data_IF_954245760088
#
_entry.id   IF_954245760088
#
_cell.length_a   1.000
_cell.length_b   1.000
_cell.length_c   1.000
_cell.angle_alpha   90.00
_cell.angle_beta   90.00
_cell.angle_gamma   90.00
#
_symmetry.space_group_name_H-M   'P 1'
#
loop_
_entity.id
_entity.type
_entity.pdbx_description
1 polymer ?
#
# COMPACT_ATOMS: atom_id res chain seq x y z
N UNK A 1 75.45 -8.79 -11.05
CA UNK A 1 75.72 -7.43 -10.31
C UNK A 1 75.26 -6.58 -9.98
N UNK A 2 75.06 -5.48 -8.69
CA UNK A 2 74.94 -4.58 -8.06
C UNK A 2 73.35 -4.61 -8.58
N UNK A 3 72.23 -3.91 -7.39
CA UNK A 3 72.21 -2.92 -6.34
C UNK A 3 72.23 -1.74 -6.71
N UNK A 4 71.03 -0.90 -6.10
CA UNK A 4 70.47 -0.95 -5.06
C UNK A 4 69.38 0.33 -4.81
N UNK A 5 68.71 0.71 -4.41
CA UNK A 5 67.69 1.73 -3.49
C UNK A 5 67.78 2.83 -4.69
N UNK A 6 66.33 3.56 -4.22
CA UNK A 6 65.46 3.70 -3.07
C UNK A 6 64.62 4.77 -3.31
N UNK A 7 63.24 5.11 -3.25
CA UNK A 7 62.39 6.26 -2.25
C UNK A 7 61.15 5.24 -2.54
N UNK A 8 60.99 4.99 -1.02
CA UNK A 8 59.64 5.16 -0.24
C UNK A 8 59.10 6.28 -0.04
N UNK A 9 57.64 6.84 -0.51
CA UNK A 9 57.22 7.96 0.49
C UNK A 9 55.94 7.32 1.23
N UNK A 10 56.21 6.94 2.04
CA UNK A 10 54.67 6.39 3.01
C UNK A 10 54.61 7.51 3.16
N UNK A 11 52.85 8.05 2.93
CA UNK A 11 52.03 8.51 3.53
C UNK A 11 51.13 7.98 4.51
N UNK A 12 51.10 8.34 5.64
CA UNK A 12 50.12 7.94 6.48
C UNK A 12 49.79 8.56 6.80
N UNK A 13 48.18 8.49 6.19
CA UNK A 13 47.03 9.50 6.93
C UNK A 13 46.32 8.57 7.94
N UNK A 14 46.44 9.75 8.77
CA UNK A 14 45.84 9.38 10.30
C UNK A 14 44.09 9.63 9.82
N UNK A 15 43.51 8.62 9.66
CA UNK A 15 42.14 8.23 9.61
C UNK A 15 41.65 8.57 10.68
N UNK A 16 41.56 9.48 11.58
CA UNK A 16 40.17 9.85 12.61
C UNK A 16 39.30 9.14 12.38
N UNK A 17 39.11 8.25 13.23
CA UNK A 17 37.76 8.23 13.66
C UNK A 17 36.84 9.07 14.01
N UNK A 18 35.56 9.37 13.64
CA UNK A 18 34.43 10.11 14.26
C UNK A 18 33.38 9.50 13.67
N UNK A 19 33.02 8.32 14.57
CA UNK A 19 31.90 7.54 15.46
C UNK A 19 31.21 8.76 15.20
N UNK A 20 30.51 9.66 14.36
CA UNK A 20 29.18 10.62 13.90
C UNK A 20 28.17 9.62 13.92
N UNK A 21 27.88 9.14 14.56
CA UNK A 21 26.62 8.19 15.28
C UNK A 21 25.00 9.08 14.47
N UNK A 22 25.11 9.03 13.56
CA UNK A 22 24.21 9.33 12.21
C UNK A 22 22.38 8.51 13.13
N UNK A 23 22.53 9.33 14.36
CA UNK A 23 21.04 9.05 14.17
C UNK A 23 20.27 9.64 12.88
N UNK A 24 20.14 8.64 12.28
CA UNK A 24 19.19 9.05 10.76
C UNK A 24 17.54 8.94 11.87
N UNK A 25 17.02 10.29 12.07
CA UNK A 25 16.17 10.74 12.16
C UNK A 25 15.29 10.23 11.37
N UNK A 26 14.77 8.62 11.23
CA UNK A 26 13.89 8.13 10.24
C UNK A 26 12.69 9.42 10.20
N UNK A 27 12.20 9.46 8.94
CA UNK A 27 10.94 10.14 8.76
C UNK A 27 10.22 10.02 9.46
N UNK A 28 10.22 11.01 10.83
CA UNK A 28 9.44 10.88 11.81
C UNK A 28 7.67 11.13 10.75
N UNK A 29 7.34 9.84 10.80
CA UNK A 29 5.80 9.36 9.88
C UNK A 29 4.88 10.52 11.48
N UNK A 30 4.96 12.32 10.82
CA UNK A 30 3.52 12.14 11.03
C UNK A 30 2.72 11.69 10.34
N UNK A 31 2.01 10.72 10.71
CA UNK A 31 1.17 9.77 10.09
C UNK A 31 -0.33 10.59 10.05
N UNK A 32 0.17 11.46 8.40
CA UNK A 32 -0.85 12.34 7.97
C UNK A 32 -2.32 11.27 7.92
N UNK A 33 -3.58 12.05 8.14
CA UNK A 33 -4.47 11.40 8.75
C UNK A 33 -5.00 10.89 6.85
N UNK A 34 -4.53 9.93 7.07
CA UNK A 34 -4.41 8.64 5.73
C UNK A 34 -5.93 8.20 5.30
N UNK A 35 -6.70 8.52 4.08
CA UNK A 35 -8.23 8.57 4.56
C UNK A 35 -8.52 7.81 2.86
N UNK A 36 -9.62 7.00 2.91
CA UNK A 36 -10.14 6.57 1.80
C UNK A 36 -10.90 7.61 0.69
N UNK A 37 -10.62 7.28 -0.59
CA UNK A 37 -11.65 8.38 -1.16
C UNK A 37 -13.10 8.14 -0.96
N UNK A 38 -13.53 9.39 -0.28
CA UNK A 38 -15.12 9.29 0.26
C UNK A 38 -16.11 8.26 -0.67
N UNK A 39 -16.44 8.22 -1.66
CA UNK A 39 -16.98 7.49 -2.33
C UNK A 39 -17.02 5.94 -2.44
N UNK A 40 -15.50 5.10 -1.91
CA UNK A 40 -15.28 3.91 -1.44
C UNK A 40 -15.27 3.48 -0.25
N UNK A 41 -15.67 4.82 0.75
CA UNK A 41 -15.60 4.58 2.28
C UNK A 41 -17.33 3.42 2.13
N UNK A 42 -17.52 2.66 2.96
CA UNK A 42 -18.35 1.54 3.19
C UNK A 42 -18.24 0.50 3.09
N UNK A 43 -19.46 -0.59 2.60
CA UNK A 43 -19.36 -1.87 2.39
C UNK A 43 -19.70 -1.64 0.71
N UNK A 44 -18.46 -1.93 -0.38
CA UNK A 44 -18.46 -1.94 -1.90
C UNK A 44 -18.86 -3.19 -2.27
N UNK A 45 -19.69 -3.58 -3.08
CA UNK A 45 -19.57 -4.80 -3.39
C UNK A 45 -18.60 -5.36 -4.89
N UNK A 46 -17.54 -6.19 -5.35
CA UNK A 46 -16.84 -6.29 -6.14
C UNK A 46 -17.44 -7.13 -7.16
N UNK A 47 -18.37 -6.49 -8.61
CA UNK A 47 -18.95 -6.88 -9.43
C UNK A 47 -18.54 -7.82 -10.61
N UNK A 48 -16.88 -7.60 -10.65
CA UNK A 48 -15.75 -8.25 -11.95
C UNK A 48 -14.65 -8.24 -11.23
N UNK A 49 -13.79 -8.88 -12.19
CA UNK A 49 -12.84 -8.77 -11.52
C UNK A 49 -11.68 -9.66 -12.70
N UNK A 50 -10.38 -8.88 -12.86
CA UNK A 50 -8.96 -9.70 -13.83
C UNK A 50 -8.92 -10.81 -13.66
N UNK A 51 -9.51 -11.20 -12.43
CA UNK A 51 -8.74 -12.82 -12.19
C UNK A 51 -10.40 -13.98 -12.16
N UNK A 52 -11.09 -14.12 -14.15
CA UNK A 52 -12.03 -14.50 -14.30
C UNK A 52 -12.39 -15.52 -13.95
N UNK A 53 -13.29 -15.89 -13.03
CA UNK A 53 -13.90 -17.33 -12.74
C UNK A 53 -12.80 -18.07 -11.27
N UNK A 54 -12.30 -17.23 -11.14
CA UNK A 54 -11.31 -17.37 -9.84
C UNK A 54 -12.12 -17.18 -8.37
N UNK A 55 -13.09 -16.26 -8.41
CA UNK A 55 -14.12 -15.95 -7.06
C UNK A 55 -15.43 -15.95 -7.35
N UNK A 56 -16.56 -16.45 -6.74
CA UNK A 56 -17.80 -15.68 -7.06
C UNK A 56 -18.29 -14.67 -6.62
N UNK A 57 -18.96 -14.05 -7.91
CA UNK A 57 -19.39 -12.76 -7.65
C UNK A 57 -20.77 -12.78 -7.74
N UNK A 58 -21.47 -11.26 -6.92
CA UNK A 58 -20.26 -10.47 -6.32
C UNK A 58 -19.52 -10.64 -4.89
N UNK A 59 -18.48 -10.46 -4.47
CA UNK A 59 -18.24 -10.14 -3.09
C UNK A 59 -18.12 -9.11 -2.43
N UNK A 60 -17.87 -9.27 -0.93
CA UNK A 60 -17.78 -7.70 -0.48
C UNK A 60 -16.05 -7.33 -0.18
N UNK A 61 -16.54 -5.98 -0.38
CA UNK A 61 -15.28 -5.04 0.22
C UNK A 61 -15.95 -4.06 1.25
N UNK A 62 -15.02 -4.11 2.43
CA UNK A 62 -15.17 -2.85 3.38
C UNK A 62 -14.36 -1.87 3.54
N UNK A 63 -14.36 -0.97 3.28
CA UNK A 63 -13.30 0.13 3.27
C UNK A 63 -13.72 1.21 4.67
N UNK A 64 -13.14 1.33 5.38
CA UNK A 64 -13.06 1.91 6.47
C UNK A 64 -12.34 4.03 5.95
N UNK A 65 -12.83 4.82 6.60
CA UNK A 65 -12.59 6.29 6.28
C UNK A 65 -10.82 6.34 7.00
N UNK A 66 -10.30 5.42 7.61
CA UNK A 66 -9.06 5.80 7.89
C UNK A 66 -8.17 5.29 6.82
N UNK A 67 -8.68 4.62 5.66
CA UNK A 67 -7.06 4.13 4.70
C UNK A 67 -6.88 2.63 5.12
N UNK A 68 -7.90 1.90 5.85
CA UNK A 68 -7.55 0.53 5.92
C UNK A 68 -9.13 -0.14 5.33
N UNK A 69 -8.98 -1.57 4.44
CA UNK A 69 -10.08 -2.01 3.92
C UNK A 69 -9.89 -3.62 4.40
N UNK A 70 -10.73 -4.01 3.67
CA UNK A 70 -10.95 -5.85 4.12
C UNK A 70 -11.86 -6.52 3.27
N UNK A 71 -11.71 -7.57 2.78
CA UNK A 71 -12.70 -8.70 2.06
C UNK A 71 -12.59 -10.00 2.07
N UNK A 72 -13.80 -10.48 1.56
CA UNK A 72 -14.29 -11.58 1.50
C UNK A 72 -14.70 -11.97 0.37
N UNK A 73 -13.97 -12.72 -0.33
CA UNK A 73 -13.97 -13.22 -1.91
C UNK A 73 -14.15 -15.13 -1.76
N UNK A 74 -15.32 -15.82 -1.94
CA UNK A 74 -15.74 -16.62 -2.21
C UNK A 74 -15.20 -17.10 -3.08
N UNK A 75 -14.12 -18.16 -3.13
CA UNK A 75 -13.58 -19.27 -4.64
C UNK A 75 -14.90 -19.83 -4.85
N UNK A 76 -15.05 -19.65 -6.77
CA UNK A 76 -16.14 -19.85 -7.44
C UNK A 76 -16.26 -21.52 -7.36
N UNK A 77 -15.09 -22.41 -7.34
CA UNK A 77 -15.05 -23.46 -8.08
C UNK A 77 -14.40 -25.08 -6.62
N UNK A 78 -14.23 -23.87 -5.72
CA UNK A 78 -13.92 -24.62 -4.10
C UNK A 78 -14.60 -24.20 -3.31
N UNK A 79 -14.65 -25.24 -2.38
CA UNK A 79 -15.34 -24.22 -0.60
C UNK A 79 -14.12 -23.34 -0.14
N UNK A 80 -14.71 -22.57 0.71
CA UNK A 80 -13.99 -21.35 1.11
C UNK A 80 -14.19 -19.93 0.73
N UNK A 81 -13.16 -19.22 1.20
CA UNK A 81 -13.30 -17.67 0.81
C UNK A 81 -11.49 -17.14 1.14
N UNK A 82 -11.05 -16.48 0.19
CA UNK A 82 -9.92 -15.45 0.31
C UNK A 82 -10.48 -14.37 1.40
N UNK A 83 -10.01 -14.21 2.25
CA UNK A 83 -10.27 -13.16 3.20
C UNK A 83 -8.96 -12.30 3.25
N UNK A 84 -8.68 -10.83 2.61
CA UNK A 84 -7.81 -10.28 3.18
C UNK A 84 -8.10 -8.92 3.64
N UNK A 85 -7.05 -8.45 3.55
CA UNK A 85 -7.08 -6.70 4.65
C UNK A 85 -5.84 -6.12 3.39
N UNK A 86 -6.29 -4.47 3.52
CA UNK A 86 -4.83 -3.44 3.24
C UNK A 86 -5.06 -2.42 4.16
N UNK A 87 -3.99 -1.70 3.77
CA UNK A 87 -3.96 -0.55 4.19
C UNK A 87 -3.53 0.85 3.02
N UNK A 88 -3.70 1.87 2.63
CA UNK A 88 -3.53 2.97 2.23
C UNK A 88 -2.20 3.49 3.32
N UNK A 89 -1.19 3.74 2.60
CA UNK A 89 0.31 3.93 2.94
C UNK A 89 1.15 5.30 2.23
N UNK A 90 0.02 6.21 1.80
CA UNK A 90 0.35 7.19 0.91
C UNK A 90 -1.15 8.22 1.23
N UNK A 91 -1.10 9.65 1.25
CA UNK A 91 -2.48 10.14 0.95
C UNK A 91 -2.70 10.20 -0.48
N UNK A 92 -3.87 9.57 -0.60
CA UNK A 92 -4.40 9.71 -2.08
C UNK A 92 -4.02 11.00 -2.88
N UNK A 93 -3.77 11.04 -4.35
CA UNK A 93 -3.56 12.26 -5.02
C UNK A 93 -5.07 12.24 -5.89
N UNK A 94 -5.99 12.98 -5.51
CA UNK A 94 -6.61 13.22 -5.97
C UNK A 94 -7.30 13.94 -7.47
N UNK A 95 -7.39 13.94 -8.96
CA UNK A 95 -7.82 14.88 -9.69
C UNK A 95 -8.84 14.65 -10.21
N UNK A 96 -10.10 15.81 -10.10
CA UNK A 96 -10.55 16.08 -10.94
C UNK A 96 -11.05 16.16 -12.54
N UNK A 97 -11.58 15.56 -13.17
CA UNK A 97 -11.30 15.43 -14.87
C UNK A 97 -12.58 16.80 -15.34
N UNK A 98 -13.10 17.78 -14.31
CA UNK A 98 -14.08 18.46 -14.83
C UNK A 98 -15.08 18.73 -15.34
N UNK A 99 -15.73 17.13 -15.72
CA UNK A 99 -16.74 16.91 -16.10
C UNK A 99 -17.83 15.88 -15.18
N UNK A 100 -17.17 15.68 -13.78
CA UNK A 100 -17.85 15.51 -12.67
C UNK A 100 -17.26 13.72 -12.30
N UNK A 101 -16.45 13.51 -13.24
CA UNK A 101 -15.89 12.24 -13.13
C UNK A 101 -14.30 12.44 -12.17
N UNK A 102 -13.82 11.44 -11.52
CA UNK A 102 -12.30 11.88 -10.91
C UNK A 102 -11.31 10.44 -10.82
N UNK A 103 -10.12 10.55 -10.61
CA UNK A 103 -9.34 9.71 -10.55
C UNK A 103 -8.87 9.41 -9.00
N UNK A 104 -8.01 8.52 -8.12
CA UNK A 104 -7.30 9.15 -7.36
C UNK A 104 -6.25 7.55 -7.50
N UNK A 105 -5.03 8.29 -7.31
CA UNK A 105 -3.83 7.43 -7.11
C UNK A 105 -3.31 7.27 -5.58
N UNK A 106 -2.73 6.33 -5.22
CA UNK A 106 -2.02 6.29 -3.28
C UNK A 106 -1.11 4.66 -3.96
N UNK A 107 -0.51 4.56 -2.64
CA UNK A 107 0.33 3.15 -2.36
C UNK A 107 -0.62 2.57 -1.59
N UNK A 108 -0.53 1.52 -1.74
CA UNK A 108 -1.38 0.42 -1.06
C UNK A 108 -0.56 -0.62 -0.48
N UNK A 109 -0.69 -1.15 0.60
CA UNK A 109 -0.41 -3.03 1.24
C UNK A 109 -1.35 -4.14 1.61
N UNK A 110 -1.54 -4.91 0.97
CA UNK A 110 -2.29 -5.97 0.82
C UNK A 110 -1.36 -7.37 1.76
N UNK A 111 -2.59 -8.16 3.02
CA UNK A 111 -2.25 -9.55 2.96
C UNK A 111 -3.80 -10.22 2.84
N UNK A 112 -3.75 -11.52 2.27
CA UNK A 112 -4.97 -12.63 2.13
C UNK A 112 -4.77 -14.11 2.51
N UNK A 113 -5.75 -14.51 2.97
CA UNK A 113 -5.38 -16.26 3.51
C UNK A 113 -7.16 -16.80 3.02
N UNK A 114 -7.11 -18.02 2.81
CA UNK A 114 -5.83 -18.50 3.25
C UNK A 114 -4.87 -18.87 1.42
N UNK A 115 -3.42 -18.60 1.83
CA UNK A 115 -2.58 -17.94 0.97
C UNK A 115 -1.03 -18.17 1.30
N UNK A 116 -0.19 -17.60 0.73
CA UNK A 116 1.03 -18.01 1.53
C UNK A 116 1.99 -17.11 2.13
N UNK A 117 0.93 -16.47 2.98
CA UNK A 117 1.35 -15.42 4.02
C UNK A 117 2.60 -14.17 3.08
N UNK A 118 1.36 -13.65 2.19
CA UNK A 118 2.57 -12.49 1.21
C UNK A 118 1.76 -11.25 1.53
N UNK A 119 2.61 -10.39 1.76
CA UNK A 119 2.22 -9.26 1.73
C UNK A 119 2.58 -8.51 0.48
N UNK A 120 1.68 -7.85 -0.78
CA UNK A 120 1.64 -7.29 -1.57
C UNK A 120 1.61 -6.13 -1.55
N UNK A 121 2.64 -5.04 -1.96
CA UNK A 121 2.59 -3.56 -1.98
C UNK A 121 2.59 -3.33 -3.89
N UNK A 122 1.82 -2.29 -3.68
CA UNK A 122 0.96 -1.90 -4.95
C UNK A 122 0.75 -0.68 -5.22
N UNK A 123 0.58 -0.12 -6.40
CA UNK A 123 -0.04 1.27 -6.46
C UNK A 123 -1.22 1.12 -7.21
N UNK A 124 -2.18 1.31 -6.35
CA UNK A 124 -3.67 1.41 -7.31
C UNK A 124 -4.26 3.05 -7.56
N UNK A 125 -5.18 2.83 -8.32
CA UNK A 125 -5.36 3.56 -9.31
C UNK A 125 -7.36 3.59 -9.57
N UNK A 126 -7.64 4.53 -9.19
CA UNK A 126 -9.24 5.06 -9.00
C UNK A 126 -10.05 5.39 -9.51
N UNK A 127 -10.89 5.31 -10.48
CA UNK A 127 -11.53 5.84 -11.35
C UNK A 127 -13.27 5.96 -11.14
N UNK A 128 -13.71 6.91 -11.00
CA UNK A 128 -15.37 6.72 -11.22
C UNK A 128 -15.74 8.37 -11.96
N UNK A 129 -16.67 7.71 -13.45
CA UNK A 129 -17.37 9.03 -13.83
C UNK A 129 -18.82 9.31 -13.73
N UNK A 130 -19.72 8.47 -13.29
CA UNK A 130 -20.97 8.69 -12.95
C UNK A 130 -21.55 7.92 -11.75
N UNK A 131 -22.81 7.90 -11.75
CA UNK A 131 -23.20 6.80 -10.83
C UNK A 131 -23.76 6.14 -11.29
N UNK A 132 -24.18 5.93 -12.21
CA UNK A 132 -24.43 4.67 -13.22
C UNK A 132 -23.21 3.62 -13.68
N UNK A 133 -22.08 4.65 -12.85
CA UNK A 133 -20.77 3.88 -13.82
C UNK A 133 -20.31 2.67 -12.74
N UNK A 134 -19.56 1.87 -12.82
CA UNK A 134 -18.89 1.35 -11.81
C UNK A 134 -17.56 2.44 -10.95
N UNK A 135 -17.37 1.89 -9.74
CA UNK A 135 -16.28 2.10 -9.98
C UNK A 135 -15.06 1.30 -9.94
N UNK A 136 -13.86 1.44 -10.42
CA UNK A 136 -12.98 1.01 -11.08
C UNK A 136 -11.24 0.84 -10.40
N UNK A 137 -11.05 -0.25 -9.96
CA UNK A 137 -9.63 -0.09 -9.53
C UNK A 137 -8.54 -0.79 -10.01
N UNK A 138 -7.57 -0.48 -10.37
CA UNK A 138 -6.17 -0.94 -10.80
C UNK A 138 -5.13 -1.05 -9.73
N UNK A 139 -4.47 -2.16 -9.60
CA UNK A 139 -3.68 -2.63 -8.87
C UNK A 139 -2.33 -2.71 -9.54
N UNK A 140 -1.53 -2.11 -9.20
CA UNK A 140 0.03 -2.66 -10.11
C UNK A 140 0.81 -2.99 -9.04
N UNK A 141 1.78 -4.41 -8.86
CA UNK A 141 2.14 -4.94 -8.03
C UNK A 141 3.54 -4.24 -8.07
N UNK A 142 3.93 -3.41 -6.83
CA UNK A 142 5.76 -3.18 -6.88
C UNK A 142 6.23 -4.49 -6.26
N UNK A 143 6.17 -5.22 -5.39
CA UNK A 143 6.60 -6.29 -4.74
C UNK A 143 5.95 -7.12 -3.99
N UNK A 144 6.21 -8.35 -4.07
CA UNK A 144 5.49 -9.25 -3.23
C UNK A 144 6.42 -9.51 -2.09
N UNK A 145 5.97 -9.78 -0.96
CA UNK A 145 7.15 -9.85 -0.08
C UNK A 145 6.73 -11.04 0.80
N UNK A 146 7.17 -12.19 0.82
CA UNK A 146 7.02 -13.59 1.03
C UNK A 146 7.12 -13.65 3.13
N UNK A 147 6.15 -14.43 3.77
CA UNK A 147 6.69 -14.86 5.18
C UNK A 147 6.86 -13.97 6.09
N UNK A 148 6.17 -12.58 6.46
CA UNK A 148 6.58 -12.14 7.03
C UNK A 148 5.43 -11.42 7.67
N UNK A 149 5.47 -12.03 9.12
CA UNK A 149 4.66 -11.93 10.68
C UNK A 149 4.47 -10.32 11.04
N UNK A 150 5.11 -9.37 9.99
CA UNK A 150 5.12 -7.48 10.67
C UNK A 150 3.56 -7.11 10.31
N UNK A 151 3.91 -5.68 10.86
CA UNK A 151 2.90 -5.43 9.87
C UNK A 151 2.69 -4.70 9.25
N UNK A 152 1.77 -4.72 7.95
CA UNK A 152 1.34 -4.53 6.49
C UNK A 152 2.25 -2.86 5.82
N UNK A 153 2.31 -2.18 6.78
CA UNK A 153 3.00 -0.97 6.99
C UNK A 153 4.64 -1.09 6.63
N UNK A 154 5.06 -1.64 7.48
CA UNK A 154 6.44 -1.59 8.03
C UNK A 154 7.32 -2.74 6.59
N UNK A 155 6.65 -3.75 6.13
CA UNK A 155 6.97 -4.45 5.30
C UNK A 155 6.99 -3.76 3.61
N UNK A 156 6.02 -2.97 3.74
CA UNK A 156 5.88 -1.74 2.12
C UNK A 156 6.71 -0.43 2.25
N UNK A 157 7.40 -0.32 3.37
CA UNK A 157 7.95 1.03 4.38
C UNK A 157 9.40 1.57 2.97
N UNK A 158 9.84 0.25 2.66
CA UNK A 158 11.19 0.15 1.95
C UNK A 158 10.24 0.62 0.73
N UNK A 159 9.23 0.61 0.24
CA UNK A 159 8.93 0.91 -1.51
C UNK A 159 8.17 1.90 -1.57
N UNK A 160 8.43 3.19 -0.07
CA UNK A 160 7.50 4.39 -0.42
C UNK A 160 8.09 5.50 -1.42
N UNK A 161 9.25 5.07 -1.30
CA UNK A 161 10.67 5.60 -2.07
C UNK A 161 9.91 6.22 -3.43
N UNK A 162 9.64 4.61 -4.00
CA UNK A 162 8.57 5.10 -5.21
C UNK A 162 7.52 5.49 -5.40
N UNK A 163 7.47 6.56 -5.53
CA UNK A 163 6.11 7.65 -5.82
C UNK A 163 5.42 6.80 -6.90
N UNK A 164 4.07 6.35 -6.62
CA UNK A 164 2.95 5.78 -7.74
C UNK A 164 3.56 6.53 -9.03
N UNK A 165 3.59 5.96 -10.07
CA UNK A 165 3.22 6.48 -11.73
C UNK A 165 2.24 7.64 -11.57
N UNK A 166 2.44 8.81 -12.84
CA UNK A 166 1.54 9.32 -12.26
C UNK A 166 -0.31 9.49 -12.54
N UNK A 167 -0.04 8.30 -13.69
CA UNK A 167 -1.56 7.92 -14.44
C UNK A 167 -1.60 6.54 -14.51
N UNK A 168 -2.56 5.90 -14.83
CA UNK A 168 -2.51 4.64 -15.13
C UNK A 168 -1.98 3.77 -16.01
N UNK A 169 -2.11 4.66 -17.46
CA UNK A 169 -1.26 4.26 -18.62
C UNK A 169 0.55 3.80 -18.87
N UNK A 170 0.81 5.36 -17.37
CA UNK A 170 2.30 4.89 -17.25
C UNK A 170 2.79 3.79 -16.56
N UNK A 171 1.73 3.67 -15.30
CA UNK A 171 1.75 2.83 -14.88
C UNK A 171 1.40 0.85 -15.61
N UNK A 172 1.05 0.90 -16.20
CA UNK A 172 0.51 -0.38 -17.23
C UNK A 172 2.09 -0.39 -18.55
N UNK A 173 2.55 0.81 -18.83
CA UNK A 173 3.85 0.63 -18.94
C UNK A 173 5.31 0.47 -18.62
N UNK A 174 5.35 0.71 -17.19
CA UNK A 174 6.02 0.47 -16.39
C UNK A 174 6.52 -0.76 -15.60
N UNK A 175 4.92 -1.46 -14.79
CA UNK A 175 4.77 -2.69 -14.22
C UNK A 175 3.55 -3.20 -14.37
N UNK A 176 3.71 -3.51 -15.94
CA UNK A 176 2.89 -4.36 -16.65
C UNK A 176 1.71 -4.46 -16.40
N UNK A 177 0.42 -5.53 -16.48
CA UNK A 177 -0.69 -5.38 -16.15
C UNK A 177 -1.16 -5.19 -14.96
N UNK A 178 -2.12 -5.12 -14.25
CA UNK A 178 -2.62 -4.46 -13.44
C UNK A 178 -3.79 -5.75 -12.86
N UNK A 179 -4.27 -6.28 -11.46
CA UNK A 179 -5.18 -6.62 -11.25
C UNK A 179 -6.59 -5.85 -11.42
N UNK A 180 -7.48 -5.84 -11.95
CA UNK A 180 -8.78 -4.65 -11.73
C UNK A 180 -9.70 -5.49 -11.25
N UNK A 181 -10.70 -4.75 -10.44
CA UNK A 181 -11.72 -4.54 -10.18
C UNK A 181 -12.48 -3.63 -9.82
N UNK A 182 -13.96 -4.34 -10.56
CA UNK A 182 -15.15 -3.26 -10.73
C UNK A 182 -16.04 -3.45 -9.22
N UNK A 183 -16.26 -2.27 -8.76
CA UNK A 183 -17.03 -2.14 -8.04
C UNK A 183 -18.77 -1.48 -8.14
N UNK A 184 -19.59 -1.91 -7.74
CA UNK A 184 -21.16 -1.55 -7.42
C UNK A 184 -21.14 -0.27 -6.69
N UNK A 185 -22.48 0.40 -6.04
CA UNK A 185 -22.35 1.11 -5.36
C UNK A 185 -21.95 0.98 -3.55
N UNK A 186 -20.61 2.10 -3.06
CA UNK A 186 -20.42 1.52 -1.80
C UNK A 186 -21.25 2.51 -0.79
N UNK A 187 -22.44 1.31 -0.13
CA UNK A 187 -23.01 1.97 0.94
C UNK A 187 -22.30 1.75 2.39
N UNK A 188 -22.52 3.15 2.98
CA UNK A 188 -21.96 3.12 4.36
C UNK A 188 -22.78 2.25 5.37
N UNK A 189 -22.22 1.77 6.15
CA UNK A 189 -22.98 0.70 6.92
C UNK A 189 -24.13 1.67 7.89
N UNK A 190 -25.28 1.46 7.60
CA UNK A 190 -26.56 2.36 8.02
C UNK A 190 -25.83 2.03 9.51
N UNK A 191 -26.06 3.48 10.22
CA UNK A 191 -26.05 3.38 11.55
C UNK A 191 -26.06 2.35 13.10
N UNK A 192 -27.77 1.82 12.26
CA UNK A 192 -28.06 0.62 13.03
C UNK A 192 -26.89 -0.66 13.28
N UNK A 193 -26.67 -1.19 12.06
CA UNK A 193 -25.18 -2.12 11.48
C UNK A 193 -23.88 -1.97 12.50
N UNK A 194 -23.28 -1.16 12.55
CA UNK A 194 -22.56 -0.61 13.00
C UNK A 194 -22.40 -0.54 14.49
N UNK A 195 -23.91 -0.71 15.16
CA UNK A 195 -23.70 -1.21 16.42
C UNK A 195 -23.90 -3.01 16.44
N UNK A 196 -24.14 -3.59 15.50
CA UNK A 196 -24.24 -5.44 15.60
C UNK A 196 -23.00 -5.55 15.17
N UNK A 197 -22.16 -5.11 14.32
CA UNK A 197 -20.99 -5.02 14.26
C UNK A 197 -19.86 -5.18 14.96
N UNK A 198 -19.79 -4.31 15.79
CA UNK A 198 -19.09 -3.48 16.68
C UNK A 198 -19.40 -4.83 18.33
N UNK A 199 -20.79 -5.54 18.32
CA UNK A 199 -20.50 -6.45 19.59
C UNK A 199 -20.12 -7.92 18.49
N UNK A 200 -20.53 -8.08 17.36
CA UNK A 200 -19.91 -9.44 17.12
C UNK A 200 -18.71 -9.60 16.46
N UNK A 201 -17.75 -8.08 16.39
CA UNK A 201 -16.34 -8.29 16.28
C UNK A 201 -15.68 -8.34 18.07
N UNK A 202 -16.45 -7.87 18.61
CA UNK A 202 -16.03 -7.80 20.04
C UNK A 202 -15.99 -9.04 20.45
N UNK A 203 -16.93 -9.86 19.83
CA UNK A 203 -17.43 -11.06 20.56
C UNK A 203 -16.56 -12.61 19.89
N UNK A 204 -16.13 -12.11 18.66
CA UNK A 204 -14.69 -13.16 18.11
C UNK A 204 -13.45 -12.87 18.45
N UNK A 205 -13.38 -11.29 18.80
CA UNK A 205 -11.77 -10.65 18.60
C UNK A 205 -11.90 -11.68 20.54
N UNK A 206 -12.70 -11.69 21.55
CA UNK A 206 -12.60 -12.32 22.59
C UNK A 206 -12.54 -13.85 22.74
N UNK A 207 -13.27 -14.22 21.46
CA UNK A 207 -12.89 -15.65 21.87
C UNK A 207 -11.62 -16.22 21.20
N UNK A 208 -11.20 -15.46 20.32
CA UNK A 208 -9.73 -15.38 19.95
C UNK A 208 -9.19 -15.54 20.73
N UNK A 209 -8.92 -13.83 21.74
CA UNK A 209 -8.07 -13.55 23.00
C UNK A 209 -8.43 -14.94 24.03
N UNK A 210 -9.06 -15.32 24.21
CA UNK A 210 -9.69 -16.24 25.06
C UNK A 210 -8.74 -17.71 24.68
N UNK A 211 -8.82 -17.91 23.27
CA UNK A 211 -7.97 -19.09 22.93
C UNK A 211 -6.63 -18.86 23.14
N UNK A 212 -6.13 -18.84 22.52
CA UNK A 212 -4.46 -18.19 22.73
C UNK A 212 -3.74 -17.54 24.12
N UNK A 213 -4.67 -17.09 24.82
CA UNK A 213 -3.45 -16.50 26.20
C UNK A 213 -3.05 -17.91 26.87
N UNK A 214 -1.80 -18.43 27.01
CA UNK A 214 -1.86 -19.39 28.05
C UNK A 214 -1.74 -18.77 29.10
N UNK A 215 -2.84 -19.26 30.24
CA UNK A 215 -3.32 -19.55 31.16
C UNK A 215 -2.13 -19.05 32.15
N UNK A 216 -1.82 -18.59 32.80
CA UNK A 216 -0.58 -18.15 33.81
C UNK A 216 0.58 -17.32 33.63
N UNK A 217 0.55 -15.76 33.87
CA UNK A 217 1.50 -15.25 33.80
C UNK A 217 1.01 -13.86 35.13
N UNK A 218 1.06 -14.33 36.15
CA UNK A 218 1.15 -13.50 37.47
C UNK A 218 2.32 -12.70 37.36
N UNK A 219 2.03 -11.46 37.25
CA UNK A 219 2.63 -10.47 37.41
C UNK A 219 3.21 -9.83 38.49
N UNK A 220 4.15 -10.09 39.62
CA UNK A 220 4.45 -9.06 40.71
C UNK A 220 4.76 -7.68 40.15
N UNK A 221 3.96 -6.67 40.63
CA UNK A 221 4.35 -5.44 40.42
C UNK A 221 5.64 -5.08 41.48
N UNK A 222 6.64 -4.37 40.42
CA UNK A 222 7.41 -3.73 41.13
C UNK A 222 7.60 -2.48 40.55
N UNK A 223 7.50 -1.08 41.66
CA UNK A 223 7.42 -0.29 40.97
C UNK A 223 9.26 0.36 40.93
N UNK A 224 9.43 1.31 40.15
CA UNK A 224 10.61 1.99 40.72
C UNK A 224 10.64 3.47 40.27
N UNK A 225 11.16 4.16 41.25
CA UNK A 225 10.92 5.75 41.72
C UNK A 225 11.38 6.57 40.05
N UNK A 226 10.82 7.68 40.05
CA UNK A 226 11.16 8.94 39.61
C UNK A 226 12.70 9.43 39.79
N UNK A 227 13.23 9.71 38.21
CA UNK A 227 13.73 11.47 38.56
C UNK A 227 13.65 12.62 37.96
N UNK A 228 14.11 13.43 38.60
CA UNK A 228 13.75 14.61 37.95
C UNK A 228 14.78 15.45 37.34
N UNK A 229 14.97 16.49 36.29
CA UNK A 229 15.93 17.36 35.60
C UNK A 229 15.39 18.31 35.01
N UNK A 230 14.75 19.33 35.56
CA UNK A 230 15.97 20.60 35.14
C UNK A 230 16.76 20.81 33.52
N UNK A 231 15.95 21.62 33.29
CA UNK A 231 16.99 22.95 32.74
C UNK A 231 17.43 22.80 30.99
N UNK A 232 17.07 24.29 30.68
CA UNK A 232 17.73 24.73 29.11
C UNK A 232 16.90 24.92 28.03
N UNK A 233 16.80 26.45 27.76
CA UNK A 233 16.24 26.74 26.72
C UNK A 233 17.30 27.48 25.70
N UNK A 234 17.18 26.89 24.74
CA UNK A 234 17.64 28.10 23.43
C UNK A 234 17.32 28.03 22.07
N UNK A 235 17.38 29.52 22.17
CA UNK A 235 16.85 30.37 20.94
C UNK A 235 17.49 29.61 19.99
N UNK A 236 17.35 29.52 18.29
CA UNK A 236 17.87 29.34 17.24
C UNK A 236 17.14 29.72 16.52
N UNK A 237 16.96 31.32 15.86
CA UNK A 237 16.05 31.28 14.71
C UNK A 237 17.27 31.32 13.03
N UNK A 238 16.57 30.29 12.20
CA UNK A 238 17.30 30.64 11.05
C UNK A 238 16.06 30.60 10.02
N UNK A 239 16.31 31.83 9.47
CA UNK A 239 15.72 32.31 8.31
C UNK A 239 16.35 31.94 6.68
N UNK A 240 15.56 31.15 5.91
CA UNK A 240 16.29 30.80 4.82
C UNK A 240 14.56 31.44 3.73
N UNK A 241 15.33 32.43 2.99
CA UNK A 241 14.49 32.93 2.03
C UNK A 241 15.04 32.41 0.89
N UNK A 242 13.77 31.18 -0.02
CA UNK A 242 13.31 30.62 -1.27
C UNK A 242 12.71 31.65 -2.05
N UNK A 243 13.66 32.17 -3.37
CA UNK A 243 12.68 32.74 -4.31
C UNK A 243 12.61 31.81 -5.27
N UNK A 244 11.28 31.27 -5.63
CA UNK A 244 10.86 30.75 -7.05
C UNK A 244 10.44 31.63 -8.29
N UNK A 245 11.01 31.74 -8.79
CA UNK A 245 10.60 32.43 -10.20
C UNK A 245 9.88 31.60 -10.68
N UNK A 246 8.49 32.19 -11.22
CA UNK A 246 7.40 31.29 -12.34
C UNK A 246 7.94 30.84 -13.45
N UNK A 247 7.95 29.58 -13.72
CA UNK A 247 7.61 29.13 -15.67
C UNK A 247 6.19 28.98 -15.89
N UNK A 248 5.39 29.48 -15.98
CA UNK A 248 4.01 28.94 -16.44
C UNK A 248 4.29 28.34 -18.11
N UNK A 249 4.26 27.09 -18.00
CA UNK A 249 4.03 26.37 -19.32
C UNK A 249 2.82 25.77 -19.34
N UNK A 250 1.75 27.08 -20.46
CA UNK A 250 0.42 26.20 -20.90
C UNK A 250 0.68 25.92 -21.96
N UNK A 251 0.12 23.97 -22.15
CA UNK A 251 0.59 23.23 -23.32
C UNK A 251 -1.38 22.75 -23.47
N UNK A 252 -1.67 23.10 -24.13
CA UNK A 252 -2.74 22.83 -24.98
C UNK A 252 -2.95 21.43 -25.73
N UNK A 253 -3.43 20.29 -24.95
CA UNK A 253 -2.97 19.31 -25.63
C UNK A 253 -4.61 18.75 -26.46
N UNK A 254 -5.26 18.80 -27.41
CA UNK A 254 -6.56 18.45 -28.33
C UNK A 254 -6.44 16.68 -27.87
N UNK A 255 -7.60 17.02 -27.64
CA UNK A 255 -8.09 15.31 -27.56
C UNK A 255 -9.39 14.72 -28.76
N UNK A 256 -8.37 13.45 -29.32
CA UNK A 256 -8.47 13.16 -30.20
C UNK A 256 -8.25 11.90 -30.76
N UNK A 257 -8.38 10.57 -30.02
CA UNK A 257 -7.95 9.26 -30.26
C UNK A 257 -8.35 8.43 -28.96
N UNK A 258 -9.36 8.00 -28.53
CA UNK A 258 -9.72 6.84 -27.40
C UNK A 258 -10.95 6.12 -27.52
N UNK A 259 -10.83 5.50 -28.93
CA UNK A 259 -12.27 4.46 -28.97
C UNK A 259 -11.37 3.33 -29.83
N UNK A 260 -11.11 1.96 -29.68
CA UNK A 260 -10.58 0.97 -30.19
C UNK A 260 -9.51 0.27 -29.24
N UNK A 261 -9.40 0.11 -28.47
CA UNK A 261 -8.63 -1.20 -27.12
C UNK A 261 -9.30 -2.14 -26.51
N UNK A 262 -10.59 -2.69 -26.92
CA UNK A 262 -11.09 -3.54 -26.31
C UNK A 262 -11.76 -4.77 -26.73
N UNK A 263 -10.92 -4.88 -28.21
CA UNK A 263 -11.56 -6.35 -28.98
C UNK A 263 -10.11 -7.01 -29.00
N UNK A 264 -9.29 -8.00 -28.39
CA UNK A 264 -8.16 -8.22 -28.70
C UNK A 264 -7.86 -9.38 -27.29
N UNK A 265 -8.43 -10.19 -26.87
CA UNK A 265 -7.45 -11.38 -25.81
C UNK A 265 -8.59 -12.14 -26.26
N UNK A 266 -8.94 -12.98 -27.18
CA UNK A 266 -9.00 -14.44 -27.17
C UNK A 266 -7.81 -15.23 -27.62
N UNK A 267 -7.32 -16.24 -26.80
CA UNK A 267 -6.38 -16.66 -27.70
C UNK A 267 -4.65 -16.54 -28.36
N UNK A 268 -3.85 -17.66 -26.90
CA UNK A 268 -3.37 -18.19 -27.37
C UNK A 268 -1.91 -18.22 -26.29
N UNK A 269 -1.92 -19.17 -25.22
CA UNK A 269 -0.29 -19.47 -24.92
C UNK A 269 -0.44 -21.00 -23.91
N UNK A 270 -0.91 -22.05 -24.67
CA UNK A 270 -0.70 -23.38 -23.67
C UNK A 270 1.06 -23.61 -23.74
N UNK A 271 1.33 -23.78 -22.73
CA UNK A 271 2.84 -24.37 -22.79
C UNK A 271 2.52 -25.97 -22.42
N UNK A 272 3.49 -26.68 -23.67
CA UNK A 272 3.97 -28.03 -23.25
C UNK A 272 5.10 -28.75 -22.70
N UNK A 273 4.83 -29.33 -21.79
CA UNK A 273 6.32 -30.19 -21.63
C UNK A 273 6.30 -31.13 -22.62
N UNK A 274 8.08 -30.89 -23.08
CA UNK A 274 8.60 -32.00 -23.81
C UNK A 274 9.21 -32.91 -22.85
N UNK A 275 8.92 -33.93 -22.99
CA UNK A 275 9.69 -35.23 -21.87
C UNK A 275 10.47 -35.58 -23.27
N UNK A 276 11.99 -36.22 -22.52
CA UNK A 276 12.64 -36.54 -24.16
C UNK A 276 13.56 -37.57 -22.65
N UNK A 277 12.96 -39.09 -22.93
CA UNK A 277 13.80 -40.20 -22.57
C UNK A 277 14.37 -40.37 -23.93
N UNK A 278 15.65 -40.97 -24.16
CA UNK A 278 16.18 -42.01 -24.53
C UNK A 278 18.20 -41.91 -24.14
#
# INVERSE_FOLDING_TARGET
MWCSWACLATVVINAIICQGAEQHHGPSSSAGNIRTPSLFVGECKTTWTSAVGSYALPYSVNFTEYGTYSWSAPFADKPGAEFGEGVILMSPVITELGDGSWTARYMSATRFAPGRNIITCACEYLSWSSSDAPRVISDYGIAEVPGTDGPIEEVCAPHLEYACPIDNATAFKKLGSPFIEYYSECTMPDDSSVKDRSDALSETTKAWLENKLPKKLEFASESPATPSMVGGALVGVVLLAFAFSGIVFSQRVDRETEVDVYHAYEGQGGCSTAEGVA
#
